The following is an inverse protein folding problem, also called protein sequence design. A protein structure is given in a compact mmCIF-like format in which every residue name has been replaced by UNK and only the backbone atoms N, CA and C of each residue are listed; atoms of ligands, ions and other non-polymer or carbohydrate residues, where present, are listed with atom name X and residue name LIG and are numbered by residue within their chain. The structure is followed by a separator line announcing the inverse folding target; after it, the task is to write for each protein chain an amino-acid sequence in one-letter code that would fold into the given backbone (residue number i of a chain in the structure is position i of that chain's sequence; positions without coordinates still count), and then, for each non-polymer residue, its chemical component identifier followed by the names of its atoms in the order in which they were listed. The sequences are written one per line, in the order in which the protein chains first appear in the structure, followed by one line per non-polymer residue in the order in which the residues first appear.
data_IF_439484455809
#
_entry.id   IF_439484455809
#
_cell.length_a   1.000
_cell.length_b   1.000
_cell.length_c   1.000
_cell.angle_alpha   90.00
_cell.angle_beta   90.00
_cell.angle_gamma   90.00
#
_symmetry.space_group_name_H-M   'P 1'
#
loop_
_entity.id
_entity.type
_entity.pdbx_description
1 polymer ?
#
# COMPACT_ATOMS: atom_id res chain seq x y z
N UNK A 1 -87.10 -7.97 36.13
CA UNK A 1 -86.09 -9.41 35.06
C UNK A 1 -85.72 -8.33 34.51
N UNK A 2 -84.41 -9.05 33.77
CA UNK A 2 -83.09 -8.75 33.65
C UNK A 2 -82.94 -8.00 32.44
N UNK A 3 -82.32 -6.26 32.59
CA UNK A 3 -82.08 -5.84 31.24
C UNK A 3 -81.02 -6.82 30.83
N UNK A 4 -80.99 -6.96 28.94
CA UNK A 4 -79.89 -7.60 28.31
C UNK A 4 -79.46 -6.72 27.23
N UNK A 5 -78.23 -5.80 28.22
CA UNK A 5 -77.67 -4.64 27.21
C UNK A 5 -76.64 -5.45 26.88
N UNK A 6 -76.52 -5.68 24.94
CA UNK A 6 -75.71 -6.48 24.04
C UNK A 6 -74.56 -5.88 24.24
N UNK A 7 -72.94 -6.54 24.87
CA UNK A 7 -71.76 -5.56 24.09
C UNK A 7 -71.43 -5.40 23.05
N UNK A 8 -71.03 -4.39 22.72
CA UNK A 8 -70.52 -2.98 21.64
C UNK A 8 -68.67 -4.35 21.82
N UNK A 9 -68.65 -4.55 20.73
CA UNK A 9 -66.95 -5.12 20.28
C UNK A 9 -66.11 -3.85 20.88
N UNK A 10 -64.91 -4.46 21.31
CA UNK A 10 -64.09 -3.29 21.25
C UNK A 10 -63.33 -3.03 19.95
N UNK A 11 -63.37 -1.43 19.70
CA UNK A 11 -62.54 -1.32 18.53
C UNK A 11 -61.05 -1.13 18.38
N UNK A 12 -60.73 -2.01 17.65
CA UNK A 12 -59.52 -2.67 17.44
C UNK A 12 -58.53 -0.77 17.32
N UNK A 13 -57.90 -1.06 18.32
CA UNK A 13 -56.33 -0.02 18.67
C UNK A 13 -55.25 -0.36 17.52
N UNK A 14 -55.75 0.82 16.40
CA UNK A 14 -54.61 1.08 15.23
C UNK A 14 -53.47 1.42 16.54
N UNK A 15 -52.20 0.78 16.69
CA UNK A 15 -51.13 1.15 16.62
C UNK A 15 -50.57 2.48 16.69
N UNK A 16 -50.83 3.16 17.40
CA UNK A 16 -50.36 4.55 17.17
C UNK A 16 -48.53 4.74 16.52
N UNK A 17 -48.34 4.93 15.30
CA UNK A 17 -46.51 5.62 14.79
C UNK A 17 -46.24 5.89 16.23
N UNK A 18 -44.99 5.59 17.15
CA UNK A 18 -44.49 5.80 17.92
C UNK A 18 -43.57 7.14 17.77
N UNK A 19 -44.39 8.31 17.62
CA UNK A 19 -43.95 9.54 18.03
C UNK A 19 -42.01 9.50 18.45
N UNK A 20 -41.96 10.29 16.98
CA UNK A 20 -39.95 10.19 17.98
C UNK A 20 -40.05 10.92 19.21
N UNK A 21 -39.26 10.01 20.24
CA UNK A 21 -38.88 10.72 21.32
C UNK A 21 -38.34 12.55 21.31
N UNK A 22 -38.62 13.36 21.50
CA UNK A 22 -38.65 14.62 21.41
C UNK A 22 -37.60 14.51 22.84
N UNK A 23 -36.13 14.13 22.90
CA UNK A 23 -35.28 14.40 23.48
C UNK A 23 -35.31 16.52 23.47
N UNK A 24 -35.07 16.77 24.37
CA UNK A 24 -34.99 18.36 24.42
C UNK A 24 -33.69 18.52 23.74
N UNK A 25 -34.34 19.01 22.77
CA UNK A 25 -32.94 20.02 21.91
C UNK A 25 -32.71 21.28 22.84
N UNK A 26 -31.36 20.99 23.35
CA UNK A 26 -30.76 21.91 24.58
C UNK A 26 -30.52 22.94 23.42
N UNK A 27 -30.87 24.30 23.33
CA UNK A 27 -30.94 25.04 22.49
C UNK A 27 -29.41 25.94 22.89
N UNK A 28 -28.55 25.19 21.93
CA UNK A 28 -27.30 25.94 22.34
C UNK A 28 -25.83 24.92 21.63
N UNK A 29 -26.35 24.19 21.53
CA UNK A 29 -25.32 22.90 20.98
C UNK A 29 -25.16 22.96 19.49
N UNK A 30 -24.08 23.50 18.93
CA UNK A 30 -23.88 23.64 17.53
C UNK A 30 -23.96 22.08 16.59
N UNK A 31 -25.28 22.00 16.13
CA UNK A 31 -25.18 20.64 15.06
C UNK A 31 -24.31 20.73 14.74
N UNK A 32 -23.96 19.36 14.22
CA UNK A 32 -22.69 18.68 13.85
C UNK A 32 -22.38 19.10 12.27
N UNK A 33 -21.13 19.62 11.58
CA UNK A 33 -21.39 19.82 10.45
C UNK A 33 -21.93 18.70 9.50
N UNK A 34 -22.19 18.87 8.49
CA UNK A 34 -22.14 17.77 7.44
C UNK A 34 -21.33 18.09 5.99
N UNK A 35 -21.39 16.86 5.36
CA UNK A 35 -20.97 16.66 3.97
C UNK A 35 -21.58 17.41 3.32
N UNK A 36 -20.78 18.30 2.28
CA UNK A 36 -21.46 19.51 1.77
C UNK A 36 -21.85 18.50 0.34
N UNK A 37 -22.00 17.48 0.00
CA UNK A 37 -22.37 16.34 -0.62
C UNK A 37 -21.95 14.94 -0.88
N UNK A 38 -22.38 14.10 -1.35
CA UNK A 38 -22.37 12.61 -1.54
C UNK A 38 -21.17 12.41 -2.22
N UNK A 39 -20.70 13.64 -3.11
CA UNK A 39 -19.30 12.99 -3.70
C UNK A 39 -18.10 13.24 -2.84
N UNK A 40 -18.19 14.49 -2.02
CA UNK A 40 -17.11 14.61 -1.33
C UNK A 40 -17.00 13.47 -0.01
N UNK A 41 -18.07 12.89 0.29
CA UNK A 41 -17.96 11.65 1.71
C UNK A 41 -17.12 10.54 0.93
N UNK A 42 -17.96 9.98 -0.41
CA UNK A 42 -17.01 8.70 -1.08
C UNK A 42 -16.44 9.00 -1.48
N UNK A 43 -15.67 10.04 -2.14
CA UNK A 43 -14.02 10.39 -2.32
C UNK A 43 -13.36 10.56 -1.55
N UNK A 44 -13.27 10.82 -0.02
CA UNK A 44 -13.29 10.64 1.27
C UNK A 44 -12.90 9.36 1.96
N UNK A 45 -13.59 8.29 1.82
CA UNK A 45 -13.56 7.31 2.14
C UNK A 45 -13.02 6.16 1.28
N UNK A 46 -12.96 6.31 -0.28
CA UNK A 46 -11.75 6.09 -1.04
C UNK A 46 -10.49 6.64 -1.27
N UNK A 47 -10.38 7.93 -0.81
CA UNK A 47 -8.87 8.54 -0.80
C UNK A 47 -8.59 7.51 0.67
N UNK A 48 -9.44 7.05 1.69
CA UNK A 48 -8.86 6.56 2.87
C UNK A 48 -8.86 5.11 2.67
N UNK A 49 -9.63 4.16 1.72
CA UNK A 49 -9.07 2.87 1.91
C UNK A 49 -8.17 2.69 0.64
N UNK A 50 -7.63 3.74 -0.25
CA UNK A 50 -6.92 3.39 -1.49
C UNK A 50 -5.76 4.46 -0.81
N UNK A 51 -4.48 4.03 -0.89
CA UNK A 51 -3.64 3.91 -0.79
C UNK A 51 -2.27 3.53 -0.58
N UNK A 52 -1.02 3.11 -0.30
CA UNK A 52 0.04 3.04 -0.85
C UNK A 52 0.39 1.91 -0.54
N UNK A 53 -0.27 0.74 0.14
CA UNK A 53 -0.82 -0.36 0.61
C UNK A 53 -1.33 -1.20 -0.80
N UNK A 54 -2.18 -0.46 -1.32
CA UNK A 54 -2.50 -0.94 -2.31
C UNK A 54 -1.74 -1.23 -3.94
N UNK A 55 -0.73 -0.63 -3.71
CA UNK A 55 0.04 -0.31 -4.70
C UNK A 55 1.47 -1.11 -4.66
N UNK A 56 2.18 -1.53 -3.39
CA UNK A 56 3.12 -2.41 -3.13
C UNK A 56 2.38 -3.69 -2.34
N UNK A 57 1.97 -3.11 -1.28
CA UNK A 57 1.68 -4.51 -0.39
C UNK A 57 0.65 -5.64 -0.98
N UNK A 58 -0.41 -5.14 -1.52
CA UNK A 58 -1.19 -6.19 -2.07
C UNK A 58 -0.10 -7.25 -3.11
N UNK A 59 0.33 -6.45 -4.33
CA UNK A 59 1.35 -7.34 -5.34
C UNK A 59 2.31 -7.87 -4.20
N UNK A 60 2.76 -7.28 -3.02
CA UNK A 60 3.54 -8.45 -2.60
C UNK A 60 2.58 -9.82 -1.69
N UNK A 61 1.70 -9.35 -1.47
CA UNK A 61 1.00 -10.79 -0.48
C UNK A 61 0.40 -11.42 -1.16
N UNK A 62 -0.21 -10.81 -2.65
CA UNK A 62 -0.52 -12.10 -3.55
C UNK A 62 0.48 -12.87 -4.07
N UNK A 63 1.57 -12.39 -4.57
CA UNK A 63 2.45 -13.61 -5.03
C UNK A 63 2.94 -14.39 -3.57
N UNK A 64 3.54 -14.07 -2.65
CA UNK A 64 4.10 -14.60 -1.44
C UNK A 64 3.38 -15.64 -0.92
N UNK A 65 1.74 -15.63 -1.34
CA UNK A 65 0.27 -16.28 -0.56
C UNK A 65 -0.06 -16.71 -1.50
N UNK A 66 0.43 -17.23 -3.21
CA UNK A 66 0.06 -18.02 -4.05
C UNK A 66 -0.40 -17.51 -5.13
N UNK A 67 -0.05 -16.61 -5.87
CA UNK A 67 -0.45 -16.06 -7.30
C UNK A 67 -1.90 -15.71 -7.31
N UNK A 68 -2.49 -15.78 -8.56
CA UNK A 68 -4.00 -15.14 -8.74
C UNK A 68 -5.14 -16.32 -7.21
N UNK A 69 -4.20 -17.70 -6.84
CA UNK A 69 -4.98 -18.14 -6.02
C UNK A 69 -5.32 -17.59 -4.44
N UNK A 70 -4.56 -16.46 -4.25
CA UNK A 70 -4.95 -15.80 -2.96
C UNK A 70 -6.07 -14.65 -3.07
N UNK A 71 -6.32 -14.11 -4.31
CA UNK A 71 -7.82 -13.43 -4.99
C UNK A 71 -8.87 -13.85 -4.61
N UNK A 72 -8.58 -15.17 -4.85
CA UNK A 72 -10.15 -15.97 -3.95
C UNK A 72 -10.09 -15.91 -2.23
N UNK A 73 -9.35 -15.98 -1.50
CA UNK A 73 -9.77 -15.89 0.09
C UNK A 73 -9.66 -14.69 0.55
N UNK A 74 -8.87 -13.43 -0.30
CA UNK A 74 -9.23 -11.90 -0.40
C UNK A 74 -10.77 -11.26 -0.87
N UNK A 75 -10.85 -12.64 -2.15
CA UNK A 75 -13.02 -11.69 -2.07
C UNK A 75 -13.84 -12.25 -1.37
N UNK A 76 -13.36 -13.41 -1.03
CA UNK A 76 -14.66 -14.20 0.01
C UNK A 76 -14.46 -13.10 1.49
N UNK A 77 -13.12 -13.16 1.60
CA UNK A 77 -12.85 -11.83 2.94
C UNK A 77 -13.68 -10.48 2.97
N UNK A 78 -13.27 -10.21 1.58
CA UNK A 78 -13.69 -8.90 1.35
C UNK A 78 -14.96 -8.82 1.52
N UNK A 79 -16.05 -9.84 0.95
CA UNK A 79 -17.24 -9.95 1.17
C UNK A 79 -17.97 -10.02 2.76
N UNK A 80 -17.59 -11.00 3.35
CA UNK A 80 -18.22 -11.97 4.59
C UNK A 80 -17.35 -11.26 5.68
N UNK A 81 -16.34 -10.67 5.63
CA UNK A 81 -15.59 -9.53 6.63
C UNK A 81 -15.34 -7.94 6.26
N UNK A 82 -14.48 -7.67 5.51
CA UNK A 82 -14.43 -6.10 5.37
C UNK A 82 -15.58 -5.69 5.32
N UNK A 83 -16.44 -5.51 4.18
CA UNK A 83 -17.78 -4.99 3.64
C UNK A 83 -18.32 -4.88 5.05
N UNK A 84 -19.25 -6.09 5.55
CA UNK A 84 -20.08 -5.62 6.97
C UNK A 84 -19.33 -5.42 8.10
N UNK A 85 -18.01 -5.14 8.50
CA UNK A 85 -17.42 -4.57 9.49
C UNK A 85 -17.27 -3.05 8.83
N UNK A 86 -16.67 -2.78 7.45
CA UNK A 86 -16.96 -1.26 7.00
C UNK A 86 -18.27 -0.59 7.33
N UNK A 87 -19.52 -1.07 6.78
CA UNK A 87 -20.67 -0.89 6.96
C UNK A 87 -20.98 -0.64 8.86
N UNK A 88 -20.41 -1.98 9.73
CA UNK A 88 -20.76 -1.77 11.00
C UNK A 88 -20.13 -0.29 11.44
N UNK A 89 -18.86 0.31 11.00
CA UNK A 89 -18.26 1.37 11.25
C UNK A 89 -18.98 2.66 11.22
N UNK A 90 -19.56 2.91 9.42
CA UNK A 90 -20.05 3.79 8.92
C UNK A 90 -21.60 3.91 10.26
N UNK A 91 -22.29 2.79 9.93
CA UNK A 91 -23.51 3.03 10.33
C UNK A 91 -23.47 3.32 11.73
N UNK A 92 -21.96 3.40 12.49
CA UNK A 92 -21.92 3.48 14.17
C UNK A 92 -22.05 4.97 14.08
N UNK A 93 -21.11 5.45 13.07
CA UNK A 93 -20.53 6.77 13.11
C UNK A 93 -21.84 7.16 12.86
N UNK A 94 -22.72 7.47 11.99
CA UNK A 94 -23.63 8.25 11.06
C UNK A 94 -24.96 8.18 11.86
N UNK A 95 -25.20 6.59 12.67
CA UNK A 95 -26.27 7.27 13.60
C UNK A 95 -26.27 8.01 15.33
N UNK A 96 -24.63 7.89 15.64
CA UNK A 96 -24.23 8.84 16.93
C UNK A 96 -23.93 10.12 16.78
N UNK A 97 -23.68 10.32 14.89
CA UNK A 97 -23.12 11.39 14.86
C UNK A 97 -21.93 12.14 15.83
N UNK A 98 -21.23 11.11 16.67
CA UNK A 98 -20.44 11.75 17.56
C UNK A 98 -18.62 11.20 17.13
N UNK A 99 -17.84 11.44 17.66
CA UNK A 99 -16.24 11.01 16.96
C UNK A 99 -16.30 9.56 17.79
N UNK A 100 -15.08 8.80 17.22
CA UNK A 100 -14.47 7.55 17.31
C UNK A 100 -14.60 7.32 19.11
N UNK A 101 -14.03 8.70 20.01
CA UNK A 101 -13.98 8.45 21.07
C UNK A 101 -15.35 8.25 21.78
N UNK A 102 -15.84 8.91 21.34
CA UNK A 102 -17.90 8.38 21.84
C UNK A 102 -18.46 7.38 21.71
N UNK A 103 -18.07 6.42 20.58
CA UNK A 103 -18.56 5.65 19.78
C UNK A 103 -18.78 4.23 20.81
N UNK A 104 -17.79 3.98 21.78
CA UNK A 104 -18.65 2.90 22.47
C UNK A 104 -18.66 3.22 23.87
N UNK A 105 -19.76 4.55 23.73
CA UNK A 105 -20.11 5.07 25.36
C UNK A 105 -21.33 4.50 25.53
N UNK A 106 -21.89 3.44 24.79
CA UNK A 106 -23.38 2.51 25.00
C UNK A 106 -22.81 1.59 25.88
N UNK A 107 -21.99 1.48 26.21
CA UNK A 107 -21.18 -0.26 27.07
C UNK A 107 -20.09 0.49 28.05
N UNK A 108 -20.38 0.39 28.99
CA UNK A 108 -18.85 1.04 30.04
C UNK A 108 -17.70 0.45 29.84
N UNK A 109 -17.71 -0.91 29.71
CA UNK A 109 -16.57 -1.81 29.62
C UNK A 109 -15.92 -1.48 27.83
N UNK A 110 -16.64 -0.86 26.76
CA UNK A 110 -15.93 -0.56 25.40
C UNK A 110 -15.32 0.92 25.49
N UNK A 111 -15.73 1.93 26.37
CA UNK A 111 -15.07 3.38 26.45
C UNK A 111 -14.09 3.10 26.23
N UNK A 112 -13.24 2.27 26.74
CA UNK A 112 -11.89 2.51 26.34
C UNK A 112 -11.07 2.12 24.75
N UNK A 113 -12.05 1.63 24.02
CA UNK A 113 -11.75 0.97 22.61
C UNK A 113 -11.46 2.64 21.53
N UNK A 114 -12.57 3.45 21.95
CA UNK A 114 -12.80 4.71 21.27
C UNK A 114 -11.10 5.10 21.52
N UNK A 115 -10.59 5.03 22.69
CA UNK A 115 -9.13 6.25 23.02
C UNK A 115 -8.51 5.52 22.06
N UNK A 116 -8.09 4.19 22.32
CA UNK A 116 -7.28 3.22 21.98
C UNK A 116 -7.13 3.37 20.24
N UNK A 117 -8.06 3.82 19.23
CA UNK A 117 -8.32 4.16 18.25
C UNK A 117 -7.52 5.06 17.76
N UNK A 118 -8.07 6.15 18.53
CA UNK A 118 -7.35 7.19 18.76
C UNK A 118 -5.62 7.81 18.89
N UNK A 119 -5.45 6.89 19.47
CA UNK A 119 -3.82 6.44 20.10
C UNK A 119 -3.16 5.93 18.33
N UNK A 120 -3.88 4.62 18.07
CA UNK A 120 -3.03 4.43 17.31
C UNK A 120 -3.12 4.80 15.78
N UNK A 121 -4.64 6.04 15.60
CA UNK A 121 -4.61 7.00 14.48
C UNK A 121 -3.58 7.90 14.42
N UNK A 122 -3.26 8.57 16.01
CA UNK A 122 -1.77 9.68 16.15
C UNK A 122 -0.59 8.68 15.88
N UNK A 123 0.09 7.30 16.14
CA UNK A 123 0.93 6.96 15.50
C UNK A 123 0.81 7.02 14.50
N UNK A 124 0.09 6.55 13.69
CA UNK A 124 -0.18 6.26 12.66
C UNK A 124 0.28 7.53 11.59
N UNK A 125 -0.19 8.85 11.82
CA UNK A 125 0.03 9.98 11.37
C UNK A 125 1.38 10.37 11.99
N UNK A 126 2.05 10.26 12.32
CA UNK A 126 3.85 10.12 12.95
C UNK A 126 4.21 9.71 11.87
N UNK A 127 4.07 8.25 11.30
CA UNK A 127 5.14 7.65 10.50
C UNK A 127 4.39 7.94 9.10
N UNK A 128 3.59 8.00 8.49
CA UNK A 128 3.04 8.21 7.47
C UNK A 128 3.58 9.69 6.57
N UNK A 129 3.37 10.90 7.85
CA UNK A 129 3.83 12.20 7.35
C UNK A 129 5.45 12.25 7.18
N UNK A 130 6.31 11.63 7.43
CA UNK A 130 7.58 10.98 7.25
C UNK A 130 7.57 9.99 5.84
N UNK A 131 6.80 9.08 5.92
CA UNK A 131 6.87 8.78 4.19
C UNK A 131 6.43 10.14 3.30
N UNK A 132 5.20 10.57 3.53
CA UNK A 132 5.24 11.71 2.64
C UNK A 132 6.30 12.84 2.30
N UNK A 133 7.03 12.77 3.55
CA UNK A 133 8.49 13.72 3.67
C UNK A 133 9.24 13.48 2.29
N UNK A 134 9.91 11.44 2.45
CA UNK A 134 10.22 11.11 1.74
C UNK A 134 10.03 11.26 0.24
N UNK A 135 8.59 11.39 -0.43
CA UNK A 135 8.24 11.37 -1.43
C UNK A 135 7.99 13.37 -1.79
N UNK A 136 7.74 14.17 -1.01
CA UNK A 136 8.81 15.29 -1.19
C UNK A 136 10.33 15.88 -1.76
N UNK A 137 10.79 15.49 -0.92
CA UNK A 137 12.39 15.11 -1.40
C UNK A 137 12.76 14.24 -2.46
N UNK A 138 12.03 13.18 -2.95
CA UNK A 138 12.25 12.94 -4.14
C UNK A 138 11.65 13.77 -5.85
N UNK A 139 10.41 14.05 -5.06
CA UNK A 139 9.63 15.36 -6.24
C UNK A 139 10.90 16.32 -6.36
N UNK A 140 11.10 16.83 -5.54
CA UNK A 140 12.05 18.17 -5.27
C UNK A 140 13.61 17.42 -6.33
N UNK A 141 13.89 16.16 -6.08
CA UNK A 141 15.74 15.73 -6.67
C UNK A 141 14.68 15.30 -8.27
N UNK A 142 13.74 15.16 -8.26
CA UNK A 142 13.04 14.47 -10.11
C UNK A 142 13.55 16.04 -10.64
N UNK A 143 13.10 17.06 -10.62
CA UNK A 143 13.35 18.42 -11.18
C UNK A 143 14.74 18.26 -11.83
N UNK A 144 15.86 17.62 -11.34
CA UNK A 144 17.10 17.26 -11.99
C UNK A 144 17.56 16.38 -13.08
N UNK A 145 18.39 17.08 -14.00
CA UNK A 145 18.71 16.12 -15.12
C UNK A 145 19.72 16.23 -15.18
N UNK A 146 20.95 15.13 -15.34
CA UNK A 146 20.77 13.51 -15.08
C UNK A 146 19.97 13.09 -13.75
N UNK A 147 18.88 12.39 -13.29
CA UNK A 147 18.26 11.90 -12.18
C UNK A 147 19.50 11.65 -11.00
N UNK A 148 19.55 11.91 -9.90
CA UNK A 148 20.65 11.69 -8.38
C UNK A 148 20.84 10.03 -8.90
N UNK A 149 19.84 9.38 -8.81
CA UNK A 149 19.56 7.95 -8.61
C UNK A 149 20.41 7.03 -9.83
N UNK A 150 20.37 7.57 -11.06
CA UNK A 150 20.74 7.07 -12.30
C UNK A 150 22.34 7.07 -12.55
N UNK A 151 22.94 6.98 -11.41
CA UNK A 151 24.46 7.13 -11.46
C UNK A 151 24.73 6.97 -10.44
N UNK A 152 26.26 6.46 -10.03
CA UNK A 152 27.04 6.17 -8.53
C UNK A 152 27.81 7.38 -8.27
N UNK A 153 27.39 8.23 -7.15
CA UNK A 153 27.99 10.01 -7.09
C UNK A 153 28.54 9.61 -5.70
N UNK A 154 30.18 9.80 -5.81
CA UNK A 154 31.21 10.17 -5.26
C UNK A 154 30.59 10.82 -3.75
N UNK A 155 29.90 11.31 -3.89
CA UNK A 155 29.22 11.92 -2.20
C UNK A 155 28.70 11.00 -1.53
N UNK A 156 27.88 10.19 -2.21
CA UNK A 156 27.11 9.25 -0.88
C UNK A 156 27.21 7.66 -1.67
N UNK A 157 27.74 7.44 -2.68
CA UNK A 157 27.90 5.96 -3.07
C UNK A 157 29.48 5.21 -2.61
N UNK A 158 29.33 4.35 -2.21
CA UNK A 158 30.72 3.63 -2.21
C UNK A 158 31.33 2.66 -3.32
N UNK A 159 32.42 2.14 -3.20
CA UNK A 159 32.81 1.01 -3.95
C UNK A 159 32.09 -0.21 -3.81
N UNK A 160 30.51 -0.13 -3.68
CA UNK A 160 29.60 -1.54 -3.68
C UNK A 160 28.22 -1.28 -4.55
N UNK A 161 28.79 0.07 -5.10
CA UNK A 161 27.53 1.00 -5.75
C UNK A 161 27.53 0.53 -7.81
N UNK A 162 26.69 0.10 -8.01
CA UNK A 162 26.35 -0.15 -9.77
C UNK A 162 25.19 0.33 -10.53
N UNK A 163 25.04 0.69 -11.63
CA UNK A 163 24.15 0.83 -12.59
C UNK A 163 23.60 -0.40 -13.28
N UNK A 164 22.49 -0.47 -13.12
CA UNK A 164 21.74 -1.56 -14.10
C UNK A 164 22.12 -1.54 -15.56
N UNK A 165 21.73 -0.74 -16.12
CA UNK A 165 21.84 -0.78 -17.58
C UNK A 165 23.29 -0.35 -17.99
N UNK A 166 24.33 0.08 -17.14
CA UNK A 166 25.45 0.04 -17.84
C UNK A 166 26.87 -0.30 -17.38
N UNK A 167 27.12 -1.02 -15.62
CA UNK A 167 27.64 -2.14 -15.20
C UNK A 167 27.48 -3.21 -15.65
N UNK A 168 28.29 -3.90 -16.03
CA UNK A 168 27.91 -5.76 -16.13
C UNK A 168 28.28 -6.26 -15.03
N UNK A 169 27.58 -7.21 -14.30
CA UNK A 169 28.11 -7.69 -12.92
C UNK A 169 28.70 -9.05 -13.41
N UNK A 170 30.45 -8.71 -12.37
CA UNK A 170 31.02 -10.37 -12.41
C UNK A 170 30.23 -11.57 -12.17
N UNK A 171 29.17 -11.81 -12.08
CA UNK A 171 28.42 -13.38 -11.45
C UNK A 171 27.99 -13.54 -12.97
N UNK A 172 27.89 -12.18 -13.81
CA UNK A 172 26.30 -12.35 -14.94
C UNK A 172 27.67 -13.38 -16.12
N UNK A 173 28.96 -12.86 -15.95
CA UNK A 173 30.18 -13.25 -16.82
C UNK A 173 30.51 -14.57 -15.87
N UNK A 174 30.51 -14.95 -15.30
CA UNK A 174 30.74 -16.58 -14.84
C UNK A 174 29.84 -17.37 -15.40
N UNK A 175 28.77 -16.62 -15.28
CA UNK A 175 27.76 -17.76 -15.76
C UNK A 175 27.76 -17.82 -17.37
N UNK A 176 28.03 -16.70 -18.47
CA UNK A 176 28.31 -16.91 -19.79
C UNK A 176 29.24 -17.64 -20.41
N UNK A 177 30.70 -17.15 -19.60
CA UNK A 177 31.38 -18.32 -19.85
C UNK A 177 31.29 -19.76 -19.43
N UNK A 178 30.77 -19.64 -18.85
CA UNK A 178 30.56 -21.58 -18.45
C UNK A 178 29.45 -22.06 -19.41
N UNK A 179 28.42 -21.24 -19.80
CA UNK A 179 27.71 -21.51 -21.24
C UNK A 179 28.82 -21.63 -22.58
N UNK A 180 29.52 -21.30 -22.80
CA UNK A 180 30.36 -21.37 -24.00
C UNK A 180 31.33 -22.63 -23.77
N UNK A 181 32.31 -22.22 -22.29
CA UNK A 181 33.13 -22.95 -22.18
C UNK A 181 33.15 -24.70 -21.35
N UNK A 182 31.94 -24.16 -20.47
CA UNK A 182 31.22 -25.65 -19.47
C UNK A 182 31.53 -26.84 -20.35
N UNK A 183 31.27 -27.52 -21.76
CA UNK A 183 31.21 -28.32 -22.26
C UNK A 183 32.44 -28.16 -23.18
N UNK A 184 33.40 -27.34 -23.10
CA UNK A 184 35.12 -27.73 -24.00
C UNK A 184 35.72 -28.35 -23.37
N UNK A 185 35.44 -28.51 -21.92
CA UNK A 185 36.53 -29.01 -21.01
C UNK A 185 38.45 -29.51 -21.35
N UNK A 186 38.78 -28.73 -22.36
CA UNK A 186 39.82 -28.73 -22.96
C UNK A 186 40.88 -27.67 -22.45
N UNK A 187 42.44 -28.45 -21.38
CA UNK A 187 43.03 -27.62 -21.05
C UNK A 187 44.03 -26.89 -21.53
N UNK A 188 44.14 -25.64 -22.36
CA UNK A 188 44.84 -25.18 -23.00
C UNK A 188 46.29 -24.61 -21.84
N UNK A 189 47.37 -24.27 -22.91
CA UNK A 189 48.59 -23.33 -22.05
C UNK A 189 48.34 -22.63 -21.32
N UNK A 190 47.44 -21.70 -21.54
CA UNK A 190 47.05 -20.29 -20.70
C UNK A 190 45.58 -20.09 -20.58
N UNK A 191 45.07 -20.75 -19.17
CA UNK A 191 43.89 -21.19 -19.13
C UNK A 191 43.86 -20.47 -17.71
N UNK A 192 42.49 -19.81 -16.84
CA UNK A 192 41.70 -19.33 -15.71
C UNK A 192 41.21 -20.83 -15.27
N UNK A 193 41.10 -21.42 -14.51
CA UNK A 193 39.93 -22.30 -13.76
C UNK A 193 39.09 -21.90 -13.20
N UNK A 194 37.63 -22.04 -13.44
CA UNK A 194 36.80 -21.24 -12.76
C UNK A 194 35.80 -22.07 -12.33
N UNK A 195 35.16 -21.84 -11.20
CA UNK A 195 33.80 -22.73 -10.86
C UNK A 195 32.55 -22.57 -11.01
N UNK A 196 31.84 -23.50 -11.48
CA UNK A 196 30.57 -22.91 -11.16
C UNK A 196 29.36 -24.63 -10.77
N UNK A 197 29.03 -24.04 -10.01
CA UNK A 197 28.75 -24.81 -8.82
C UNK A 197 29.61 -26.06 -8.08
N UNK A 198 29.53 -27.35 -8.78
CA UNK A 198 30.13 -28.61 -8.40
C UNK A 198 31.37 -28.70 -10.01
N UNK A 199 31.37 -27.79 -10.94
CA UNK A 199 31.28 -28.41 -12.36
C UNK A 199 33.10 -27.51 -12.34
N UNK A 200 34.16 -27.69 -12.62
CA UNK A 200 35.25 -26.89 -13.15
C UNK A 200 35.11 -26.98 -14.31
N UNK A 201 35.54 -25.69 -14.83
CA UNK A 201 36.02 -25.57 -16.65
C UNK A 201 37.00 -24.65 -17.13
N UNK A 202 37.66 -24.88 -17.59
CA UNK A 202 39.22 -24.05 -18.12
C UNK A 202 38.32 -23.06 -19.40
N UNK A 203 38.89 -21.66 -18.72
CA UNK A 203 38.78 -20.35 -19.98
C UNK A 203 40.22 -20.33 -20.40
N UNK A 204 39.98 -19.97 -21.55
CA UNK A 204 41.48 -19.02 -22.14
C UNK A 204 41.45 -17.68 -21.53
N UNK A 205 42.87 -17.42 -20.75
CA UNK A 205 42.79 -16.28 -19.53
C UNK A 205 43.11 -14.54 -20.74
N UNK A 206 43.19 -14.29 -21.41
CA UNK A 206 42.82 -13.62 -22.59
C UNK A 206 41.44 -12.75 -22.80
N UNK A 207 40.71 -13.98 -22.97
CA UNK A 207 39.07 -14.23 -23.10
C UNK A 207 38.63 -13.71 -21.59
N UNK A 208 38.85 -14.28 -20.61
CA UNK A 208 39.08 -13.98 -18.96
C UNK A 208 39.03 -12.86 -18.43
N UNK A 209 40.45 -12.39 -18.74
CA UNK A 209 40.67 -10.97 -18.75
C UNK A 209 39.98 -9.81 -19.35
N UNK A 210 39.63 -9.85 -20.78
CA UNK A 210 39.12 -9.25 -21.38
C UNK A 210 37.49 -9.10 -20.78
N UNK A 211 36.66 -9.97 -20.72
CA UNK A 211 35.40 -10.17 -20.21
C UNK A 211 35.50 -9.10 -18.95
N UNK A 212 36.34 -9.59 -18.31
CA UNK A 212 36.37 -9.25 -16.61
C UNK A 212 36.53 -7.54 -16.30
N UNK A 213 37.43 -6.90 -16.83
CA UNK A 213 37.88 -6.30 -16.62
C UNK A 213 36.50 -4.69 -17.14
N UNK A 214 35.51 -5.36 -17.72
CA UNK A 214 34.10 -4.35 -17.53
C UNK A 214 33.57 -4.96 -16.71
N UNK A 215 33.54 -5.65 -15.39
CA UNK A 215 32.66 -5.89 -14.53
C UNK A 215 32.90 -5.43 -13.46
N UNK A 216 31.55 -5.46 -12.56
CA UNK A 216 31.38 -5.25 -11.06
C UNK A 216 30.97 -5.68 -10.34
N UNK A 217 31.89 -6.62 -9.20
CA UNK A 217 31.55 -7.28 -8.16
C UNK A 217 30.32 -6.48 -7.48
N UNK A 218 30.38 -5.03 -7.21
CA UNK A 218 29.27 -4.70 -6.60
C UNK A 218 27.40 -5.01 -6.41
N UNK A 219 27.05 -5.20 -5.60
CA UNK A 219 25.86 -5.90 -5.03
C UNK A 219 24.81 -4.70 -5.32
N UNK A 220 24.80 -3.51 -4.61
CA UNK A 220 24.02 -2.62 -4.21
C UNK A 220 23.82 -1.98 -5.64
N UNK A 221 22.45 -1.44 -5.94
CA UNK A 221 22.18 -0.16 -7.18
C UNK A 221 22.26 1.04 -6.50
N UNK A 222 22.53 2.05 -7.63
CA UNK A 222 22.70 3.10 -7.12
C UNK A 222 21.32 4.06 -6.18
N UNK A 223 20.45 3.16 -6.94
CA UNK A 223 19.31 3.99 -6.47
C UNK A 223 18.65 3.24 -4.85
N UNK A 224 19.04 1.94 -4.58
CA UNK A 224 19.45 1.74 -3.58
C UNK A 224 20.16 2.52 -2.58
N UNK A 225 21.57 2.78 -2.96
CA UNK A 225 22.12 3.92 -2.01
C UNK A 225 22.03 4.95 -2.12
N UNK A 226 21.37 5.51 -3.07
CA UNK A 226 20.63 6.40 -2.56
C UNK A 226 19.59 6.85 -1.88
N UNK A 227 19.24 5.76 -1.52
CA UNK A 227 17.78 5.70 -0.90
C UNK A 227 18.50 5.71 0.66
N UNK A 228 19.06 4.88 1.13
CA UNK A 228 20.12 4.70 2.21
C UNK A 228 21.36 5.48 2.88
N UNK A 229 21.85 6.23 2.14
CA UNK A 229 23.31 6.58 2.17
C UNK A 229 22.76 8.24 1.96
N UNK A 230 22.30 8.71 1.02
CA UNK A 230 21.54 10.15 0.58
C UNK A 230 20.50 10.15 1.56
N UNK A 231 19.30 9.56 0.89
CA UNK A 231 18.07 10.01 1.44
C UNK A 231 17.80 10.05 2.81
N UNK A 232 18.02 8.94 3.59
CA UNK A 232 17.88 8.70 4.95
C UNK A 232 18.79 8.85 5.73
N UNK A 233 20.61 9.11 5.51
CA UNK A 233 21.65 8.87 6.40
C UNK A 233 21.85 7.90 7.38
N UNK A 234 21.15 6.48 6.75
CA UNK A 234 20.70 5.61 7.79
C UNK A 234 22.04 4.68 8.49
N UNK A 235 21.53 5.14 10.29
CA UNK A 235 22.77 4.55 11.23
C UNK A 235 22.91 3.26 11.71
N UNK A 236 24.07 3.04 11.98
CA UNK A 236 24.25 1.49 12.49
C UNK A 236 22.59 0.67 13.51
N UNK A 237 22.28 1.42 14.07
CA UNK A 237 21.67 1.41 15.22
C UNK A 237 20.04 2.34 15.54
N UNK A 238 19.21 2.26 16.26
CA UNK A 238 18.45 2.95 17.06
C UNK A 238 19.51 3.40 18.30
N UNK A 239 20.25 3.00 18.72
CA UNK A 239 21.32 3.50 20.10
C UNK A 239 22.16 4.58 19.16
N UNK A 240 22.57 4.45 17.94
CA UNK A 240 22.99 5.79 17.61
C UNK A 240 22.40 6.60 16.30
N UNK A 241 21.66 7.38 16.89
CA UNK A 241 20.32 7.77 15.91
C UNK A 241 21.19 8.90 15.03
N UNK A 242 22.19 9.02 15.04
CA UNK A 242 23.31 9.85 14.24
C UNK A 242 22.63 11.38 14.45
N UNK A 243 22.86 12.56 13.03
CA UNK A 243 22.06 13.63 13.08
C UNK A 243 20.78 13.65 12.22
N UNK A 244 20.41 14.63 12.53
CA UNK A 244 19.11 15.20 12.06
C UNK A 244 19.30 15.42 10.66
N UNK A 245 18.92 15.07 9.57
CA UNK A 245 19.10 15.24 8.31
C UNK A 245 18.00 16.84 8.14
N UNK A 246 18.79 17.89 7.78
CA UNK A 246 17.83 18.72 7.65
C UNK A 246 16.92 19.22 6.44
N UNK A 247 17.12 18.24 5.28
CA UNK A 247 16.48 18.57 4.13
C UNK A 247 14.94 17.44 4.36
N UNK A 248 15.32 16.42 5.18
CA UNK A 248 14.21 15.63 5.43
C UNK A 248 13.59 16.20 6.54
N UNK A 249 13.60 16.83 7.72
CA UNK A 249 13.28 17.68 8.44
C UNK A 249 13.12 18.81 7.40
N UNK A 250 13.13 19.85 6.61
CA UNK A 250 12.34 21.12 6.25
C UNK A 250 11.08 19.98 5.03
N UNK A 251 11.54 18.88 4.57
CA UNK A 251 9.81 18.14 4.06
C UNK A 251 9.22 17.74 4.99
N UNK A 252 9.52 17.34 6.14
CA UNK A 252 8.41 16.96 7.33
C UNK A 252 7.81 17.97 7.47
N UNK A 253 8.63 19.11 7.69
CA UNK A 253 7.47 20.35 8.26
C UNK A 253 6.29 20.70 7.09
N UNK A 254 6.72 20.87 5.93
CA UNK A 254 6.44 21.32 4.55
C UNK A 254 4.66 20.25 4.75
N UNK A 255 4.88 18.81 4.70
CA UNK A 255 4.12 17.66 4.81
C UNK A 255 3.02 18.05 5.85
N UNK A 256 3.57 18.67 6.88
CA UNK A 256 3.14 19.10 8.18
C UNK A 256 2.01 20.31 7.66
N UNK A 257 2.34 21.32 6.94
CA UNK A 257 1.92 22.11 6.74
C UNK A 257 1.00 21.69 5.72
N UNK A 258 0.68 20.99 4.47
CA UNK A 258 -0.16 20.52 3.72
C UNK A 258 -1.18 19.95 4.20
N UNK A 259 -0.93 19.00 4.99
CA UNK A 259 -1.92 18.26 6.34
C UNK A 259 -2.88 19.09 7.24
N UNK A 260 -2.15 20.35 7.84
CA UNK A 260 -2.86 21.29 8.18
C UNK A 260 -3.79 22.40 7.55
N UNK A 261 -3.28 22.82 6.15
CA UNK A 261 -3.91 23.38 5.45
C UNK A 261 -5.13 22.83 4.81
N UNK A 262 -4.96 21.35 5.12
CA UNK A 262 -6.08 20.60 4.24
C UNK A 262 -7.35 20.43 5.15
N UNK A 263 -6.86 20.38 6.46
CA UNK A 263 -7.52 19.99 7.74
C UNK A 263 -7.98 21.53 8.61
N UNK A 264 -7.52 22.42 7.79
CA UNK A 264 -7.83 23.97 8.71
C UNK A 264 -9.36 24.15 8.81
N UNK A 265 -10.44 24.01 8.08
CA UNK A 265 -11.79 24.18 8.16
C UNK A 265 -12.58 22.44 8.45
N UNK A 266 -11.61 22.21 9.00
CA UNK A 266 -12.09 20.03 9.06
C UNK A 266 -12.99 20.01 7.85
N UNK A 267 -13.86 18.97 7.83
CA UNK A 267 -14.45 18.65 6.23
C UNK A 267 -15.12 19.27 5.20
N UNK A 268 -15.07 20.52 5.68
CA UNK A 268 -15.17 21.70 3.98
C UNK A 268 -13.93 21.94 3.12
N UNK A 269 -13.21 22.16 3.92
CA UNK A 269 -11.62 21.82 3.15
C UNK A 269 -10.86 20.24 2.76
N UNK A 270 -10.99 19.25 3.55
CA UNK A 270 -10.50 18.13 3.47
C UNK A 270 -11.57 17.62 2.11
N UNK A 271 -13.04 18.20 2.18
CA UNK A 271 -13.98 17.57 1.70
C UNK A 271 -13.89 18.08 -0.32
N UNK A 272 -13.07 19.43 -0.42
CA UNK A 272 -12.38 20.06 -1.61
C UNK A 272 -11.42 19.38 -2.00
N UNK A 273 -10.61 19.26 -1.14
CA UNK A 273 -9.03 18.56 -1.45
C UNK A 273 -9.16 17.31 -2.02
N UNK A 274 -10.20 16.79 -1.64
CA UNK A 274 -10.64 15.10 -2.03
C UNK A 274 -10.81 14.82 -3.21
N UNK A 275 -11.25 16.29 -3.88
CA UNK A 275 -11.33 16.28 -5.09
C UNK A 275 -10.45 15.80 -6.45
N UNK A 276 -8.86 16.28 -5.79
CA UNK A 276 -7.95 16.14 -6.35
C UNK A 276 -7.23 15.07 -5.87
N UNK A 277 -7.26 14.81 -4.46
CA UNK A 277 -5.92 14.00 -3.77
C UNK A 277 -6.51 12.35 -3.82
N UNK A 278 -8.23 11.78 -4.05
CA UNK A 278 -8.48 11.01 -4.09
C UNK A 278 -8.27 10.38 -6.00
N UNK A 279 -8.97 11.00 -6.58
CA UNK A 279 -8.96 10.80 -8.45
C UNK A 279 -6.76 10.62 -8.47
N UNK A 280 -6.38 11.65 -8.50
CA UNK A 280 -4.91 11.34 -8.67
C UNK A 280 -3.84 10.28 -8.92
N UNK A 281 -3.90 9.49 -7.95
CA UNK A 281 -3.65 8.11 -8.07
C UNK A 281 -4.11 7.18 -8.55
N UNK A 282 -4.98 7.24 -9.44
CA UNK A 282 -5.90 6.80 -10.45
C UNK A 282 -5.44 6.86 -11.32
N UNK A 283 -5.15 8.50 -11.89
CA UNK A 283 -4.88 9.06 -13.43
C UNK A 283 -3.32 8.96 -13.29
N UNK A 284 -2.46 8.31 -11.97
CA UNK A 284 -1.01 8.06 -11.79
C UNK A 284 -0.66 6.84 -12.04
N UNK A 285 -1.64 6.14 -11.85
CA UNK A 285 -2.01 4.67 -12.07
C UNK A 285 -2.01 3.92 -13.52
N UNK A 286 -3.44 4.53 -13.95
CA UNK A 286 -3.35 3.96 -15.52
C UNK A 286 -2.43 4.93 -16.39
N UNK A 287 -1.43 5.70 -16.18
CA UNK A 287 -0.61 6.16 -17.52
C UNK A 287 0.55 5.06 -16.91
N UNK A 288 0.73 5.19 -15.85
CA UNK A 288 1.78 3.99 -15.36
C UNK A 288 1.66 2.36 -15.68
N UNK A 289 0.37 1.81 -15.45
CA UNK A 289 -0.47 0.84 -16.21
C UNK A 289 0.05 0.87 -18.00
N UNK A 290 -0.71 1.79 -18.76
CA UNK A 290 -0.06 2.00 -19.92
C UNK A 290 1.14 1.91 -20.47
N UNK A 291 1.98 2.53 -19.49
CA UNK A 291 3.35 2.48 -19.47
C UNK A 291 4.03 0.91 -19.49
N UNK A 292 3.65 0.64 -18.55
CA UNK A 292 4.13 -0.46 -17.99
C UNK A 292 3.67 -1.59 -18.81
N UNK A 293 2.58 -1.84 -19.36
CA UNK A 293 2.61 -2.64 -19.91
C UNK A 293 2.90 -2.78 -21.65
N UNK A 294 3.38 -1.44 -22.02
CA UNK A 294 4.34 -1.55 -23.24
C UNK A 294 5.54 -1.71 -23.12
N UNK A 295 6.17 -2.05 -22.22
CA UNK A 295 7.74 -2.45 -22.35
C UNK A 295 7.85 -4.00 -22.28
N UNK A 296 9.08 -4.08 -23.23
CA UNK A 296 9.97 -5.57 -23.28
C UNK A 296 9.71 -5.91 -21.91
N UNK A 297 9.35 -7.63 -22.31
CA UNK A 297 8.84 -8.49 -20.58
C UNK A 297 7.87 -8.24 -19.91
N UNK A 298 7.32 -7.29 -19.51
CA UNK A 298 5.96 -6.49 -18.76
C UNK A 298 5.17 -7.90 -19.11
N UNK A 299 4.70 -8.54 -20.12
CA UNK A 299 3.98 -9.99 -20.10
C UNK A 299 4.42 -11.00 -19.18
N UNK A 300 5.47 -11.12 -19.17
CA UNK A 300 6.02 -12.12 -18.15
C UNK A 300 5.65 -11.97 -16.65
N UNK A 301 5.75 -10.29 -16.36
CA UNK A 301 5.98 -10.70 -15.00
C UNK A 301 4.02 -10.39 -14.68
N UNK A 302 3.54 -9.55 -15.41
CA UNK A 302 2.19 -9.83 -15.14
C UNK A 302 1.34 -11.16 -14.81
N UNK A 303 2.09 -11.88 -16.04
CA UNK A 303 1.64 -13.63 -16.05
C UNK A 303 2.06 -13.88 -14.73
N UNK A 304 2.92 -13.99 -13.91
CA UNK A 304 3.61 -14.35 -12.97
C UNK A 304 2.79 -14.12 -12.10
N UNK A 305 1.67 -12.71 -11.75
CA UNK A 305 1.00 -12.43 -10.19
C UNK A 305 -0.19 -13.54 -10.76
N UNK A 306 -0.56 -13.63 -11.99
CA UNK A 306 -2.11 -14.52 -12.05
C UNK A 306 -1.46 -15.84 -12.34
N UNK A 307 -0.46 -16.69 -12.38
CA UNK A 307 -0.05 -18.03 -11.94
C UNK A 307 -0.59 -18.36 -10.98
N UNK A 308 -1.72 -19.48 -10.54
CA UNK A 308 -2.40 -19.81 -9.42
C UNK A 308 -1.48 -21.06 -8.80
N UNK A 309 -1.27 -20.74 -7.43
CA UNK A 309 -0.78 -21.77 -6.58
C UNK A 309 -1.80 -22.40 -5.73
N UNK A 310 -2.40 -23.67 -5.83
CA UNK A 310 -3.84 -23.67 -5.02
C UNK A 310 -3.71 -24.29 -4.24
N UNK A 311 -2.35 -25.33 -4.22
CA UNK A 311 -2.46 -25.91 -2.95
C UNK A 311 -1.82 -24.94 -1.54
N UNK A 312 -1.75 -23.52 -2.00
CA UNK A 312 -0.67 -22.88 -0.73
C UNK A 312 -2.50 -22.26 -0.70
N UNK A 313 -3.73 -22.51 -0.89
CA UNK A 313 -5.44 -21.83 -0.13
C UNK A 313 -5.38 -23.27 1.11
N UNK A 314 -5.43 -23.80 0.96
CA UNK A 314 -4.99 -24.57 2.32
C UNK A 314 -4.52 -24.67 3.45
N UNK A 315 -3.50 -23.78 3.05
CA UNK A 315 -3.32 -23.10 4.62
C UNK A 315 -3.77 -22.03 5.03
N UNK A 316 -3.82 -22.33 6.42
CA UNK A 316 -4.76 -21.08 7.10
C UNK A 316 -3.89 -19.40 7.50
N UNK A 317 -2.48 -20.05 7.25
CA UNK A 317 -1.72 -18.64 7.26
C UNK A 317 -1.85 -17.91 5.73
N UNK A 318 -2.20 -18.41 4.46
CA UNK A 318 -2.96 -17.50 3.41
C UNK A 318 -4.06 -16.83 3.83
N UNK A 319 -5.40 -17.81 4.66
CA UNK A 319 -6.74 -16.76 5.04
C UNK A 319 -6.21 -15.78 6.16
N UNK A 320 -5.28 -15.64 6.98
CA UNK A 320 -4.70 -14.80 7.92
C UNK A 320 -3.76 -13.72 7.20
N UNK A 321 -3.31 -13.56 6.22
CA UNK A 321 -2.80 -13.02 5.09
C UNK A 321 -3.82 -11.76 4.78
N UNK A 322 -4.68 -12.55 3.94
CA UNK A 322 -5.60 -12.07 3.17
C UNK A 322 -6.97 -11.48 3.99
N UNK A 323 -6.92 -11.71 5.02
CA UNK A 323 -7.78 -10.56 6.51
C UNK A 323 -6.92 -9.86 6.94
N UNK A 324 -5.65 -9.80 7.00
CA UNK A 324 -4.73 -8.53 7.54
C UNK A 324 -4.70 -7.64 6.50
N UNK A 325 -4.34 -7.62 4.90
CA UNK A 325 -4.41 -7.47 4.03
C UNK A 325 -5.82 -6.47 4.09
N UNK A 326 -7.21 -6.73 4.12
CA UNK A 326 -8.41 -6.44 4.40
C UNK A 326 -8.38 -5.46 5.25
N UNK A 327 -7.90 -5.62 6.27
CA UNK A 327 -8.08 -4.96 7.41
C UNK A 327 -7.20 -3.43 7.44
N UNK A 328 -6.20 -3.73 6.67
CA UNK A 328 -5.01 -2.74 6.72
C UNK A 328 -5.48 -1.94 5.08
N UNK A 329 -5.84 -2.59 4.05
CA UNK A 329 -6.56 -1.65 3.06
C UNK A 329 -7.72 -0.75 3.35
N UNK A 330 -8.59 -1.04 3.98
CA UNK A 330 -9.91 -0.37 4.23
C UNK A 330 -10.02 0.41 5.20
N UNK A 331 -8.75 0.24 5.87
CA UNK A 331 -8.70 1.09 6.94
C UNK A 331 -9.59 0.74 8.30
N UNK A 332 -10.03 -0.22 8.60
CA UNK A 332 -10.95 -0.98 9.49
C UNK A 332 -10.92 -0.72 10.71
N UNK A 333 -11.67 -0.47 11.65
CA UNK A 333 -11.06 -0.63 13.37
C UNK A 333 -10.16 0.19 13.66
N UNK A 334 -9.54 1.35 12.87
CA UNK A 334 -8.88 2.56 12.87
C UNK A 334 -9.96 3.38 13.86
N UNK A 335 -11.23 4.04 13.36
CA UNK A 335 -12.11 4.41 13.85
C UNK A 335 -12.41 6.09 13.06
N UNK A 336 -11.55 5.68 11.84
CA UNK A 336 -11.53 6.90 10.98
C UNK A 336 -12.58 6.86 10.30
N UNK A 337 -13.45 5.27 9.64
CA UNK A 337 -14.38 5.20 9.12
C UNK A 337 -15.73 5.87 10.33
N UNK A 338 -15.77 5.27 11.31
CA UNK A 338 -16.97 5.91 12.57
C UNK A 338 -17.07 7.56 12.16
N UNK A 339 -15.02 8.10 12.36
CA UNK A 339 -15.17 9.67 12.08
C UNK A 339 -15.91 10.18 10.86
N UNK A 340 -15.56 9.07 9.59
CA UNK A 340 -16.19 10.20 8.55
C UNK A 340 -18.06 10.06 8.32
N UNK A 341 -18.07 8.69 8.85
CA UNK A 341 -19.69 8.15 8.63
C UNK A 341 -20.49 9.35 10.16
N UNK A 342 -19.74 9.87 10.75
CA UNK A 342 -20.33 10.67 11.84
C UNK A 342 -21.21 12.13 11.37
N UNK A 343 -20.42 12.75 10.31
CA UNK A 343 -20.57 13.75 9.17
C UNK A 343 -21.91 13.60 8.39
N UNK A 344 -22.01 12.52 8.01
CA UNK A 344 -23.15 12.09 7.08
C UNK A 344 -24.92 12.82 7.46
N UNK A 345 -25.66 12.77 6.78
CA UNK A 345 -26.99 12.75 6.91
C UNK A 345 -27.40 11.63 7.46
N UNK A 346 -28.33 11.87 8.69
CA UNK A 346 -28.79 10.28 9.42
C UNK A 346 -29.66 9.53 8.50
N UNK A 347 -30.51 9.98 7.07
CA UNK A 347 -31.28 9.36 6.29
C UNK A 347 -30.14 8.76 5.12
N UNK A 348 -29.22 8.89 4.69
CA UNK A 348 -27.96 8.83 3.61
C UNK A 348 -28.16 7.21 3.68
N UNK A 349 -28.23 6.49 2.35
CA UNK A 349 -28.79 4.96 2.40
C UNK A 349 -26.96 4.93 2.14
N UNK A 350 -25.94 4.43 2.83
CA UNK A 350 -25.08 3.69 3.16
C UNK A 350 -24.95 2.29 2.01
N UNK A 351 -25.75 1.83 1.37
CA UNK A 351 -25.63 0.21 1.11
C UNK A 351 -24.81 0.30 0.23
N UNK A 352 -24.79 1.59 -1.13
CA UNK A 352 -24.36 1.77 -2.80
C UNK A 352 -23.17 2.38 -2.13
N UNK A 353 -22.78 3.16 -1.31
CA UNK A 353 -21.22 3.97 -0.77
C UNK A 353 -20.66 2.76 -0.79
N UNK A 354 -21.02 1.66 -0.04
CA UNK A 354 -20.08 0.77 0.39
C UNK A 354 -19.39 -0.11 -0.32
N UNK A 355 -20.31 -0.09 -0.95
CA UNK A 355 -20.38 -1.42 -2.44
C UNK A 355 -19.31 -0.68 -3.01
N UNK A 356 -19.58 0.78 -3.65
CA UNK A 356 -18.59 1.66 -4.80
C UNK A 356 -17.16 1.54 -3.79
N UNK A 357 -17.02 2.03 -2.26
CA UNK A 357 -15.97 2.08 -1.74
C UNK A 357 -14.91 0.68 -2.09
N UNK A 358 -15.78 -0.16 -1.54
CA UNK A 358 -15.02 -2.11 -1.54
C UNK A 358 -14.78 -2.04 -2.49
N UNK A 359 -15.70 -1.95 -4.04
CA UNK A 359 -14.84 -1.98 -4.92
C UNK A 359 -13.90 -1.21 -5.94
N UNK A 360 -13.63 0.21 -5.48
CA UNK A 360 -13.06 0.49 -5.70
C UNK A 360 -11.49 0.31 -5.12
N UNK A 361 -11.59 0.54 -4.02
CA UNK A 361 -10.19 -0.72 -3.20
C UNK A 361 -10.19 -2.10 -3.90
N UNK A 362 -10.96 -3.00 -3.81
CA UNK A 362 -10.67 -4.10 -4.79
C UNK A 362 -10.07 -3.83 -6.21
N UNK A 363 -10.09 -2.94 -7.21
CA UNK A 363 -9.75 -2.60 -8.16
C UNK A 363 -8.86 -2.15 -8.56
N UNK A 364 -8.49 -1.33 -7.53
CA UNK A 364 -7.03 -0.30 -7.00
C UNK A 364 -6.46 -1.46 -6.93
N UNK A 365 -6.08 -2.52 -5.91
CA UNK A 365 -5.36 -3.29 -5.49
C UNK A 365 -4.69 -3.93 -7.16
N UNK A 366 -6.03 -4.91 -7.57
CA UNK A 366 -5.33 -5.65 -9.01
C UNK A 366 -4.47 -4.27 -9.96
N UNK A 367 -5.21 -3.21 -10.25
CA UNK A 367 -4.25 -2.58 -10.80
C UNK A 367 -3.07 -1.88 -10.74
N UNK A 368 -2.83 -1.61 -9.50
CA UNK A 368 -1.63 -1.76 -8.39
C UNK A 368 -0.25 -2.35 -8.78
N UNK A 369 -0.93 -4.29 -8.62
CA UNK A 369 -0.37 -5.03 -8.93
C UNK A 369 0.11 -5.48 -9.72
N UNK A 370 -0.65 -5.01 -10.91
CA UNK A 370 -0.37 -5.01 -12.25
C UNK A 370 1.27 -4.33 -12.92
N UNK A 371 0.63 -3.17 -12.40
CA UNK A 371 1.35 -1.74 -12.67
C UNK A 371 2.84 -2.58 -12.16
N UNK A 372 3.37 -2.87 -10.55
CA UNK A 372 4.36 -3.33 -9.59
C UNK A 372 4.85 -4.76 -10.95
N UNK A 373 4.00 -5.86 -11.07
CA UNK A 373 4.41 -6.65 -11.93
C UNK A 373 5.12 -6.22 -13.39
N UNK A 374 4.42 -5.40 -13.81
CA UNK A 374 4.53 -5.19 -15.62
C UNK A 374 6.38 -4.55 -14.82
N UNK A 375 6.66 -3.61 -14.41
CA UNK A 375 7.89 -3.04 -13.69
C UNK A 375 8.84 -4.21 -13.58
N UNK A 376 8.79 -4.94 -12.77
CA UNK A 376 9.25 -6.47 -12.37
C UNK A 376 9.50 -7.24 -13.20
N UNK A 377 8.39 -7.38 -14.09
CA UNK A 377 8.47 -8.54 -15.62
C UNK A 377 9.68 -7.28 -16.20
N UNK A 378 9.44 -6.02 -16.88
CA UNK A 378 10.67 -5.69 -17.52
C UNK A 378 12.18 -5.81 -17.19
N UNK A 379 12.16 -5.34 -15.82
CA UNK A 379 13.42 -5.55 -15.02
C UNK A 379 14.19 -7.07 -15.17
N UNK A 380 13.48 -7.98 -14.99
CA UNK A 380 13.82 -9.34 -15.33
C UNK A 380 14.28 -8.98 -16.44
N UNK A 381 13.58 -9.26 -17.29
CA UNK A 381 13.89 -8.91 -18.83
C UNK A 381 15.21 -8.74 -19.32
N UNK A 382 15.20 -7.39 -18.92
CA UNK A 382 16.24 -6.38 -19.18
C UNK A 382 17.73 -7.37 -18.27
N UNK A 383 17.58 -7.83 -17.01
CA UNK A 383 18.67 -8.44 -16.46
C UNK A 383 18.83 -9.82 -16.94
N UNK A 384 18.26 -10.37 -17.57
CA UNK A 384 18.64 -11.79 -17.94
C UNK A 384 18.52 -12.31 -16.87
N UNK A 385 17.21 -12.22 -16.05
CA UNK A 385 17.02 -13.15 -14.79
C UNK A 385 15.89 -13.61 -14.56
N UNK A 386 15.42 -14.60 -14.01
CA UNK A 386 14.35 -15.18 -13.44
C UNK A 386 13.58 -13.85 -12.59
N UNK A 387 11.85 -13.66 -12.83
CA UNK A 387 11.52 -12.93 -11.90
C UNK A 387 11.04 -13.20 -11.25
N UNK A 388 11.45 -14.80 -10.57
CA UNK A 388 11.62 -15.20 -9.41
C UNK A 388 12.47 -14.18 -8.14
N UNK A 389 13.57 -14.03 -8.79
CA UNK A 389 14.49 -13.67 -7.85
C UNK A 389 14.43 -12.14 -8.00
N UNK A 390 14.09 -11.50 -9.01
CA UNK A 390 13.75 -10.30 -9.15
C UNK A 390 12.43 -9.60 -8.12
N UNK A 391 11.39 -10.12 -7.88
CA UNK A 391 10.57 -10.20 -7.22
C UNK A 391 10.75 -10.28 -5.53
N UNK A 392 11.96 -11.93 -5.37
CA UNK A 392 12.47 -11.76 -4.01
C UNK A 392 13.14 -10.07 -3.29
N UNK A 393 14.45 -10.00 -4.34
CA UNK A 393 14.94 -8.68 -4.33
C UNK A 393 14.12 -7.28 -3.81
N UNK A 394 12.78 -7.86 -4.61
CA UNK A 394 11.92 -6.70 -4.45
C UNK A 394 11.11 -6.65 -3.25
N UNK A 395 10.65 -7.72 -2.62
CA UNK A 395 10.64 -8.01 -1.45
C UNK A 395 11.10 -7.46 0.08
N UNK A 396 12.59 -7.71 0.11
CA UNK A 396 13.41 -7.34 1.12
C UNK A 396 13.42 -5.75 1.14
N UNK A 397 13.68 -5.19 -0.06
CA UNK A 397 13.40 -3.57 -0.40
C UNK A 397 12.55 -2.62 -0.02
N UNK A 398 11.41 -3.73 -0.38
CA UNK A 398 9.82 -2.81 -0.05
C UNK A 398 9.59 -3.64 1.76
N UNK A 399 9.81 -4.11 2.16
CA UNK A 399 9.85 -4.85 3.30
C UNK A 399 10.35 -3.57 4.65
N UNK A 400 11.35 -3.31 4.29
CA UNK A 400 12.46 -2.64 4.74
C UNK A 400 12.03 -1.00 4.78
N UNK A 401 11.55 -0.78 3.87
CA UNK A 401 11.11 0.76 3.76
C UNK A 401 8.76 1.01 4.74
N UNK A 402 8.51 -0.29 4.93
CA UNK A 402 7.29 -0.84 5.58
C UNK A 402 7.37 -1.02 7.15
N UNK A 403 8.33 -0.74 7.80
CA UNK A 403 8.53 -1.19 9.21
C UNK A 403 9.77 -0.06 9.62
#
# INVERSE_FOLDING_TARGET
MADQVMPTQPAKQEAEPLAPREGEATEGEPERQKWANKVEFILSCIGMSVGLGNIWRFPYMAYANGGAAFLVPYTVLMITVGKPMYYLELVLGQFQSLGQTHAFNCFPLSKGIGVCMTYACFFICLYFNVLLAYALVYMVHSFKSPLPWSKCDPEWADSNCFVRDTDISCRTIAHDLYRVFGTLNEKANDTVTLHHKDIEFYVPRDVYVNLTRGCTNATQTAAEQFFYHSVLNISSGIDEPGRIKVDLTVSLFVAWIFVCIALIKGIKTSGKVVYFTAPAPYVILTVLLIRGVTLPGAGTGIAYLFIPQWEKILSGFVWQQACQQIFYSLGASMGTIICLGSFNDFRNDLRRDIMIITMADFFSSIAGAMVVFAVLGNMAHNLDLPISSVAEKGQSQFTNVAI
#
